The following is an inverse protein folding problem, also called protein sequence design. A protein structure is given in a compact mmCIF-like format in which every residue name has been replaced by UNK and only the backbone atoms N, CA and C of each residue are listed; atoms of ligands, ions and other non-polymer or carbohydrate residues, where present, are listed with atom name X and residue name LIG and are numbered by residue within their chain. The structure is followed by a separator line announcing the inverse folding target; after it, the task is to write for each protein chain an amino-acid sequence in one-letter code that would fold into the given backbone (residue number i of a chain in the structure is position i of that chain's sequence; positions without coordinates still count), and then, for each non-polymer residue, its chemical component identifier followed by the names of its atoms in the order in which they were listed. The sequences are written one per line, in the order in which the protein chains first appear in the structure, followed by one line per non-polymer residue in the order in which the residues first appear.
data_IF_993601864171
#
_entry.id   IF_993601864171
#
_cell.length_a   1.000
_cell.length_b   1.000
_cell.length_c   1.000
_cell.angle_alpha   90.00
_cell.angle_beta   90.00
_cell.angle_gamma   90.00
#
_symmetry.space_group_name_H-M   'P 1'
#
loop_
_entity.id
_entity.type
_entity.pdbx_description
1 polymer ?
#
# COMPACT_ATOMS: atom_id res chain seq x y z
N UNK A 1 -21.40 -1.85 -18.09
CA UNK A 1 -21.42 -3.17 -17.44
C UNK A 1 -21.06 -2.71 -16.21
N UNK A 2 -22.06 -2.88 -15.26
CA UNK A 2 -21.34 -2.54 -13.94
C UNK A 2 -20.34 -3.75 -13.37
N UNK A 3 -19.42 -3.00 -12.52
CA UNK A 3 -18.27 -3.71 -12.10
C UNK A 3 -18.84 -3.93 -11.08
N UNK A 4 -18.18 -5.82 -10.94
CA UNK A 4 -18.64 -6.28 -9.88
C UNK A 4 -18.69 -5.94 -8.30
N UNK A 5 -18.80 -5.69 -7.37
CA UNK A 5 -18.62 -5.11 -5.69
C UNK A 5 -17.41 -5.42 -5.26
N UNK A 6 -16.37 -6.64 -5.55
CA UNK A 6 -15.13 -6.33 -4.81
C UNK A 6 -14.14 -5.34 -5.66
N UNK A 7 -14.57 -5.55 -7.10
CA UNK A 7 -13.73 -4.40 -8.12
C UNK A 7 -14.20 -3.09 -7.76
N UNK A 8 -15.27 -3.02 -7.53
CA UNK A 8 -15.51 -1.74 -6.95
C UNK A 8 -15.21 -0.68 -5.81
N UNK A 9 -15.17 -2.34 -4.50
CA UNK A 9 -14.70 -1.91 -3.09
C UNK A 9 -12.77 -1.54 -3.92
N UNK A 10 -12.55 -2.39 -4.38
CA UNK A 10 -10.76 -2.26 -4.83
C UNK A 10 -10.34 -0.83 -5.11
N UNK A 11 -11.59 -0.48 -6.11
CA UNK A 11 -10.76 0.79 -7.11
C UNK A 11 -11.45 2.17 -6.01
N UNK A 12 -12.57 2.16 -4.92
CA UNK A 12 -12.78 2.76 -4.30
C UNK A 12 -11.57 3.46 -3.11
N UNK A 13 -10.84 1.83 -2.61
CA UNK A 13 -10.21 1.68 -2.11
C UNK A 13 -8.46 2.49 -2.48
N UNK A 14 -8.02 2.08 -3.32
CA UNK A 14 -7.21 2.69 -4.44
C UNK A 14 -7.07 4.43 -4.79
N UNK A 15 -8.40 4.35 -5.30
CA UNK A 15 -8.51 6.19 -5.40
C UNK A 15 -8.40 6.80 -4.23
N UNK A 16 -9.37 6.94 -3.29
CA UNK A 16 -8.96 6.98 -2.02
C UNK A 16 -8.09 7.86 -1.26
N UNK A 17 -6.94 6.56 -1.44
CA UNK A 17 -5.57 6.32 -0.76
C UNK A 17 -4.76 7.76 -1.83
N UNK A 18 -5.10 7.15 -3.54
CA UNK A 18 -4.41 8.57 -4.46
C UNK A 18 -4.75 9.54 -3.78
N UNK A 19 -5.83 10.19 -3.49
CA UNK A 19 -6.09 11.35 -3.75
C UNK A 19 -6.11 12.02 -2.18
N UNK A 20 -6.03 10.97 -0.95
CA UNK A 20 -5.81 11.70 0.26
C UNK A 20 -4.28 10.87 1.21
N UNK A 21 -3.56 10.46 0.95
CA UNK A 21 -2.68 9.61 1.08
C UNK A 21 -3.20 8.93 2.44
N UNK A 22 -4.51 8.04 2.54
CA UNK A 22 -5.32 7.63 3.74
C UNK A 22 -5.69 6.49 3.27
N UNK A 23 -5.62 5.22 4.18
CA UNK A 23 -6.68 4.47 3.61
C UNK A 23 -8.29 4.47 4.20
N UNK A 24 -9.03 3.90 3.59
CA UNK A 24 -10.86 4.26 3.77
C UNK A 24 -10.88 3.27 4.83
N UNK A 25 -11.99 3.54 5.72
CA UNK A 25 -12.21 2.35 6.30
C UNK A 25 -13.42 1.33 5.26
N UNK A 26 -14.02 0.74 5.76
CA UNK A 26 -14.90 0.12 5.32
C UNK A 26 -16.57 0.92 5.15
N UNK A 27 -16.73 1.54 6.41
CA UNK A 27 -17.84 2.76 6.18
C UNK A 27 -17.54 3.71 5.51
N UNK A 28 -16.53 3.81 5.40
CA UNK A 28 -15.96 5.28 4.25
C UNK A 28 -16.04 4.83 2.61
N UNK A 29 -15.60 3.45 2.32
CA UNK A 29 -15.91 3.06 0.82
C UNK A 29 -16.76 2.72 0.84
N UNK A 30 -18.05 1.89 1.72
CA UNK A 30 -19.34 1.91 1.45
C UNK A 30 -20.21 3.11 0.96
N UNK A 31 -19.80 4.61 1.89
CA UNK A 31 -20.27 5.50 1.57
C UNK A 31 -19.73 6.17 0.01
N UNK A 32 -18.70 5.63 0.05
CA UNK A 32 -18.54 6.57 -1.70
C UNK A 32 -18.43 5.23 -2.79
N UNK A 33 -19.38 4.24 -2.48
CA UNK A 33 -19.91 3.53 -3.80
C UNK A 33 -21.28 3.23 -3.85
N UNK A 34 -22.01 3.87 -2.87
CA UNK A 34 -23.25 3.54 -1.80
C UNK A 34 -23.73 1.47 -1.89
N UNK A 35 -23.12 1.25 -1.30
CA UNK A 35 -23.29 0.23 -0.67
C UNK A 35 -23.07 0.19 0.91
N UNK A 36 -24.09 -0.90 1.61
CA UNK A 36 -24.28 -1.33 2.62
C UNK A 36 -23.10 -1.69 3.64
N UNK A 37 -22.02 -1.14 4.53
CA UNK A 37 -20.76 -1.36 5.29
C UNK A 37 -20.73 -2.78 5.18
N UNK A 38 -21.37 -3.50 6.12
CA UNK A 38 -21.76 -5.38 6.15
C UNK A 38 -21.01 -5.85 4.91
N UNK A 39 -21.67 -5.23 3.77
CA UNK A 39 -21.11 -5.53 2.00
C UNK A 39 -19.59 -5.81 1.84
N UNK A 40 -19.23 -4.32 2.09
CA UNK A 40 -17.58 -3.82 1.97
C UNK A 40 -17.00 -4.72 3.02
N UNK A 41 -17.44 -5.13 4.35
CA UNK A 41 -16.54 -5.83 5.01
C UNK A 41 -16.14 -7.43 4.67
N UNK A 42 -17.43 -7.85 3.77
CA UNK A 42 -17.01 -8.77 3.12
C UNK A 42 -16.74 -9.16 2.20
N UNK A 43 -16.62 -7.63 1.13
CA UNK A 43 -15.41 -7.71 0.00
C UNK A 43 -14.31 -7.32 0.42
N UNK A 44 -13.64 -7.07 1.69
CA UNK A 44 -12.67 -6.65 2.16
C UNK A 44 -11.90 -8.39 2.48
N UNK A 45 -12.93 -9.46 3.13
CA UNK A 45 -12.62 -10.90 3.95
C UNK A 45 -12.66 -11.36 2.28
N UNK A 46 -13.07 -11.35 0.90
CA UNK A 46 -12.89 -12.05 0.12
C UNK A 46 -11.64 -11.33 -0.98
N UNK A 47 -11.19 -10.41 -0.55
CA UNK A 47 -10.00 -9.35 -1.29
C UNK A 47 -8.48 -10.34 -0.39
N UNK A 48 -8.89 -10.21 0.59
CA UNK A 48 -7.67 -11.06 1.65
C UNK A 48 -7.40 -12.19 1.01
N UNK A 49 -8.61 -13.04 0.85
CA UNK A 49 -8.38 -14.36 0.87
C UNK A 49 -7.80 -14.45 -0.75
N UNK A 50 -7.99 -13.04 -1.44
CA UNK A 50 -7.27 -13.15 -2.89
C UNK A 50 -5.68 -12.89 -2.95
N UNK A 51 -5.48 -12.24 -1.70
CA UNK A 51 -4.16 -11.66 -1.11
C UNK A 51 -3.90 -10.10 -2.03
N UNK A 52 -5.30 -9.40 -2.00
CA UNK A 52 -5.48 -8.39 -2.46
C UNK A 52 -5.17 -6.94 -1.37
N UNK A 53 -5.78 -7.78 -0.21
CA UNK A 53 -5.64 -6.41 0.15
C UNK A 53 -5.38 -7.30 1.63
N UNK A 54 -4.82 -6.32 3.08
CA UNK A 54 -4.75 -7.19 3.86
C UNK A 54 -5.40 -6.06 5.31
N UNK A 55 -6.50 -6.77 6.09
CA UNK A 55 -7.36 -6.40 6.61
C UNK A 55 -6.13 -5.72 8.23
N UNK A 56 -6.70 -4.58 9.12
CA UNK A 56 -5.67 -4.87 10.17
C UNK A 56 -6.01 -5.63 11.12
N UNK A 57 -4.94 -6.27 12.24
CA UNK A 57 -5.61 -7.37 13.11
C UNK A 57 -6.46 -6.92 13.99
N UNK A 58 -7.43 -7.80 14.50
CA UNK A 58 -8.57 -7.05 15.04
C UNK A 58 -9.13 -6.09 14.72
N UNK A 59 -9.11 -5.51 13.65
CA UNK A 59 -10.34 -4.42 12.95
C UNK A 59 -10.34 -4.70 11.75
N UNK A 60 -11.22 -5.68 11.39
CA UNK A 60 -11.54 -6.56 9.79
C UNK A 60 -12.19 -4.86 9.04
N UNK A 61 -12.58 -3.90 9.41
CA UNK A 61 -12.73 -2.56 8.64
C UNK A 61 -12.08 -1.82 8.62
N UNK A 62 -11.01 -1.53 8.99
CA UNK A 62 -9.58 -1.27 8.52
C UNK A 62 -8.75 -2.06 7.49
N UNK A 63 -7.75 -0.95 6.75
CA UNK A 63 -7.19 -1.48 6.06
C UNK A 63 -5.23 -1.51 6.77
N UNK A 64 -4.98 -2.31 7.17
CA UNK A 64 -3.41 -2.55 6.99
C UNK A 64 -2.98 -2.44 5.52
N UNK A 65 -2.71 -2.85 4.92
CA UNK A 65 -1.96 -2.82 3.52
C UNK A 65 -2.95 -3.08 2.19
N UNK A 66 -2.90 -2.11 1.47
CA UNK A 66 -3.36 -1.80 -0.17
C UNK A 66 -2.30 -2.21 -0.61
N UNK A 67 -1.27 -3.07 -0.89
CA UNK A 67 -0.31 -3.17 -1.88
C UNK A 67 -0.24 -2.36 -2.79
N UNK A 68 0.54 -1.11 -3.32
CA UNK A 68 1.79 -0.88 -2.55
C UNK A 68 1.59 -0.04 -1.28
N UNK A 69 0.84 0.20 -0.87
CA UNK A 69 0.42 1.26 -0.05
C UNK A 69 0.10 0.51 1.40
N UNK A 70 0.93 0.81 2.50
CA UNK A 70 0.16 0.62 3.62
C UNK A 70 -0.89 1.39 4.86
N UNK A 71 -1.38 1.03 4.76
CA UNK A 71 -2.88 2.01 5.81
C UNK A 71 -2.37 2.71 6.97
N UNK A 72 -1.00 2.18 7.03
CA UNK A 72 -0.53 2.70 8.52
C UNK A 72 1.16 4.00 8.28
N UNK A 73 1.45 4.10 9.43
CA UNK A 73 2.65 4.86 9.14
C UNK A 73 3.68 3.47 9.28
N UNK A 74 5.07 3.60 8.21
CA UNK A 74 6.03 2.91 8.73
C UNK A 74 7.21 3.50 8.24
N UNK A 75 7.97 2.43 8.27
CA UNK A 75 9.81 3.45 7.93
C UNK A 75 9.45 3.55 6.74
N UNK A 76 8.97 3.35 5.44
CA UNK A 76 9.09 3.30 3.93
C UNK A 76 7.77 4.39 3.74
N UNK A 77 8.48 5.95 4.52
CA UNK A 77 7.53 6.77 3.48
C UNK A 77 8.12 7.16 2.30
N UNK A 78 7.28 7.60 1.33
CA UNK A 78 6.92 8.04 0.04
C UNK A 78 6.31 9.40 0.00
N UNK A 79 7.38 10.34 -0.93
CA UNK A 79 7.05 11.65 -0.59
C UNK A 79 6.60 12.03 -2.36
N UNK A 80 5.72 12.45 -3.04
CA UNK A 80 4.95 12.63 -3.85
C UNK A 80 3.69 13.30 -4.05
N UNK A 81 3.68 14.24 -5.02
CA UNK A 81 2.24 14.99 -5.23
C UNK A 81 2.02 15.95 -4.17
N UNK A 82 3.11 16.49 -3.36
CA UNK A 82 2.49 17.24 -1.93
C UNK A 82 2.27 16.27 -0.99
N UNK A 83 2.14 14.92 -0.93
CA UNK A 83 1.85 14.13 0.11
C UNK A 83 3.00 13.13 0.38
N UNK A 84 2.67 12.45 1.35
CA UNK A 84 3.11 11.42 2.47
C UNK A 84 2.64 10.54 2.16
N UNK A 85 2.67 9.19 1.58
CA UNK A 85 2.59 7.90 1.83
C UNK A 85 3.08 7.32 2.43
N UNK A 86 2.93 6.29 2.90
CA UNK A 86 3.49 4.58 3.20
C UNK A 86 3.54 3.85 2.77
N UNK A 87 4.66 2.83 2.32
CA UNK A 87 4.57 1.58 1.91
C UNK A 87 4.83 0.62 2.94
N UNK A 88 4.60 -0.67 2.47
CA UNK A 88 4.89 -1.97 3.27
C UNK A 88 5.94 -2.12 3.75
N UNK A 89 6.67 -2.17 2.39
CA UNK A 89 8.32 -2.54 1.94
C UNK A 89 9.34 -1.71 1.87
N UNK A 90 10.40 -1.82 1.24
CA UNK A 90 11.05 -1.08 0.29
C UNK A 90 11.11 -1.34 -0.83
N UNK A 91 10.34 -2.83 -1.62
CA UNK A 91 10.24 -2.75 -2.75
C UNK A 91 8.71 -1.96 -3.11
N UNK A 92 7.76 -2.19 -2.09
CA UNK A 92 6.10 -1.40 -2.20
C UNK A 92 6.59 0.32 -2.18
N UNK A 93 7.69 0.85 -1.45
CA UNK A 93 8.40 2.50 -1.75
C UNK A 93 8.25 2.25 -2.75
N UNK A 94 8.93 1.68 -3.87
CA UNK A 94 9.22 2.01 -5.38
C UNK A 94 8.07 1.47 -6.17
N UNK A 95 7.04 0.90 -5.59
CA UNK A 95 5.44 0.47 -6.02
C UNK A 95 4.94 1.36 -6.18
N UNK A 96 4.82 2.70 -5.24
CA UNK A 96 3.76 3.93 -4.68
C UNK A 96 3.92 4.61 -6.33
N UNK A 97 5.20 5.12 -6.54
CA UNK A 97 5.67 6.26 -7.59
C UNK A 97 4.65 5.48 -8.76
N UNK A 98 4.94 4.20 -9.09
CA UNK A 98 5.15 3.31 -9.86
C UNK A 98 3.72 3.27 -10.41
N UNK A 99 2.67 3.32 -9.23
CA UNK A 99 1.23 2.92 -9.58
C UNK A 99 0.86 4.02 -9.37
N UNK A 100 1.30 5.44 -9.06
CA UNK A 100 0.71 6.77 -8.91
C UNK A 100 1.17 7.58 -10.45
N UNK A 101 2.03 7.06 -11.24
CA UNK A 101 3.04 7.37 -12.34
C UNK A 101 3.19 8.63 -11.99
N UNK A 102 4.15 8.89 -10.88
CA UNK A 102 4.83 10.24 -10.82
C UNK A 102 6.20 10.17 -9.52
N UNK A 103 6.86 10.94 -9.98
CA UNK A 103 8.23 11.26 -9.78
C UNK A 103 8.03 11.32 -8.12
N UNK A 104 9.05 10.43 -7.18
CA UNK A 104 8.84 10.80 -5.84
C UNK A 104 10.20 10.72 -5.36
N UNK A 105 10.38 11.20 -4.01
CA UNK A 105 11.08 11.41 -2.78
C UNK A 105 11.19 10.01 -1.80
N UNK A 106 12.03 8.86 -1.40
CA UNK A 106 11.72 8.05 -0.93
C UNK A 106 13.23 8.28 0.77
N UNK A 107 12.27 9.29 1.71
CA UNK A 107 13.94 8.92 2.54
C UNK A 107 13.87 6.76 3.55
N UNK A 108 15.06 6.74 2.98
CA UNK A 108 14.86 5.36 4.11
C UNK A 108 16.19 5.77 4.43
N UNK A 109 16.59 4.25 5.30
CA UNK A 109 17.79 4.14 5.79
C UNK A 109 18.65 2.46 5.85
N UNK A 110 19.51 2.44 5.74
CA UNK A 110 20.54 1.27 5.11
C UNK A 110 20.20 0.16 6.59
N UNK A 111 19.20 -0.83 6.04
CA UNK A 111 18.85 -1.63 7.50
C UNK A 111 20.21 -2.40 8.89
N UNK A 112 21.26 -2.15 7.97
CA UNK A 112 22.01 -2.71 8.87
C UNK A 112 23.07 -1.64 9.56
N UNK A 113 23.36 -0.41 8.84
CA UNK A 113 24.76 0.80 9.20
C UNK A 113 23.46 1.69 9.71
N UNK A 114 22.16 1.79 9.59
CA UNK A 114 21.46 2.89 9.68
C UNK A 114 21.50 4.41 9.32
N UNK A 115 22.67 4.10 8.49
CA UNK A 115 22.92 5.57 7.68
C UNK A 115 21.60 5.71 6.49
N UNK A 116 21.40 7.25 7.08
CA UNK A 116 20.26 7.19 5.65
C UNK A 116 20.68 7.80 4.31
N UNK A 117 19.68 7.22 4.17
CA UNK A 117 19.86 7.10 1.84
C UNK A 117 18.45 7.70 1.66
N UNK A 118 18.70 8.74 0.57
CA UNK A 118 17.44 9.79 0.07
C UNK A 118 17.48 8.38 -1.54
N UNK A 119 16.36 7.53 -1.70
CA UNK A 119 15.90 7.10 -3.03
C UNK A 119 14.83 8.32 -3.57
N UNK A 120 15.55 8.18 -4.96
CA UNK A 120 14.24 9.08 -5.98
C UNK A 120 13.97 8.32 -6.88
N UNK A 121 12.73 8.59 -7.19
CA UNK A 121 11.88 7.75 -8.59
C UNK A 121 11.62 8.74 -9.16
N UNK A 122 12.93 9.77 -10.14
CA UNK A 122 12.44 10.36 -12.02
C UNK A 122 12.38 9.48 -13.27
N UNK A 123 11.07 10.51 -13.75
CA UNK A 123 11.14 9.64 -14.78
C UNK A 123 10.76 8.07 -14.86
N UNK A 124 10.83 7.45 -14.27
CA UNK A 124 9.83 5.82 -13.76
C UNK A 124 11.32 5.28 -13.42
N UNK A 125 12.31 5.76 -13.16
CA UNK A 125 13.77 4.88 -12.58
C UNK A 125 13.97 5.90 -11.15
N UNK A 126 14.76 4.68 -10.77
CA UNK A 126 15.25 4.75 -9.32
C UNK A 126 16.55 5.31 -9.49
N UNK A 127 16.64 5.72 -8.11
CA UNK A 127 18.28 6.66 -7.90
C UNK A 127 18.86 6.76 -7.03
N UNK A 128 19.62 6.35 -6.49
CA UNK A 128 20.68 5.99 -7.10
C UNK A 128 20.31 4.30 -7.86
N UNK A 129 21.05 3.99 -8.34
CA UNK A 129 20.66 2.54 -9.46
C UNK A 129 21.89 1.52 -8.14
N UNK A 130 22.59 1.79 -7.84
CA UNK A 130 23.72 1.07 -6.75
C UNK A 130 23.13 0.13 -5.31
N UNK A 131 22.00 0.59 -4.94
CA UNK A 131 20.84 0.45 -3.66
C UNK A 131 20.34 -1.07 -4.53
N UNK A 132 20.31 -2.15 -3.29
CA UNK A 132 20.26 -3.61 -3.44
C UNK A 132 19.00 -3.34 -2.22
N UNK A 133 18.02 -4.09 -2.97
CA UNK A 133 16.74 -4.58 -2.07
C UNK A 133 16.54 -5.98 -0.96
N UNK A 134 17.25 -6.51 0.26
CA UNK A 134 17.16 -7.47 0.72
C UNK A 134 16.26 -7.57 1.04
N UNK A 135 15.58 -9.09 1.56
CA UNK A 135 14.16 -9.53 1.68
C UNK A 135 15.12 -10.37 2.79
N UNK A 136 14.59 -10.77 3.89
CA UNK A 136 14.89 -11.27 4.85
C UNK A 136 14.27 -12.85 4.97
N UNK A 137 12.88 -13.21 3.71
CA UNK A 137 12.21 -13.93 3.72
C UNK A 137 11.76 -14.01 2.12
N UNK A 138 12.08 -15.17 1.60
CA UNK A 138 11.54 -15.29 0.01
C UNK A 138 10.34 -15.60 -0.28
N UNK A 139 9.92 -14.02 -1.50
CA UNK A 139 8.76 -13.78 -1.87
C UNK A 139 7.53 -14.83 -1.89
N UNK A 140 7.47 -16.03 -1.94
CA UNK A 140 7.33 -17.56 -1.73
C UNK A 140 6.57 -17.61 -0.68
N UNK A 141 6.71 -17.04 0.52
CA UNK A 141 6.49 -17.53 1.78
C UNK A 141 6.02 -15.91 2.44
N UNK A 142 6.26 -15.04 1.72
CA UNK A 142 5.83 -13.32 2.53
C UNK A 142 4.09 -13.65 3.05
N UNK A 143 3.37 -15.01 2.20
CA UNK A 143 2.05 -14.91 3.27
C UNK A 143 1.68 -15.25 4.18
N UNK A 144 2.88 -16.81 4.27
CA UNK A 144 3.08 -17.21 5.74
C UNK A 144 2.85 -16.42 7.24
N UNK A 145 3.27 -15.09 6.87
CA UNK A 145 3.10 -14.07 7.55
C UNK A 145 3.17 -12.32 7.16
N UNK A 146 2.28 -12.11 6.29
CA UNK A 146 2.20 -10.69 5.17
C UNK A 146 3.10 -9.62 6.15
N UNK A 147 2.43 -9.45 7.52
CA UNK A 147 3.03 -8.26 8.26
C UNK A 147 4.26 -8.16 8.75
N UNK A 148 4.95 -9.15 9.03
CA UNK A 148 6.16 -8.94 9.47
C UNK A 148 7.36 -8.78 8.12
N UNK A 149 6.82 -9.77 7.07
CA UNK A 149 7.65 -9.72 5.71
C UNK A 149 7.33 -8.23 5.34
#
# INVERSE_FOLDING_TARGET
MSLDLDTSVKLAIYTTIAETAAAPTAVAVAQRIGAAPQQVEAAFTRLYEKRLLVPEPGHPSRIRMAPPFSGVPTAFPVETRGKRYYANCAWDALGIPAALHEDAVIPAADAFTGERITLEVKAGRAVPQECVIHFAVPAARWWEDIIYT
#
